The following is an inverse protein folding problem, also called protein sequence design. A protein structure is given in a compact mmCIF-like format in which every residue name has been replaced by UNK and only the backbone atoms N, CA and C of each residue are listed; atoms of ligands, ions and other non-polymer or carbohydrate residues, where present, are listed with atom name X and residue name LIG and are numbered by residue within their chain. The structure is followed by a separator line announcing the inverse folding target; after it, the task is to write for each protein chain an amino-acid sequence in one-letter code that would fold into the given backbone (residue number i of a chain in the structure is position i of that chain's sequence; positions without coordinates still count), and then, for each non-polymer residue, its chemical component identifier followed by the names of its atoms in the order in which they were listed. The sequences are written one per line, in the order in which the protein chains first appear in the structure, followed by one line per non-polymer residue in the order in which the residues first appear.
data_IF_197684583320
#
_entry.id   IF_197684583320
#
_cell.length_a   1.000
_cell.length_b   1.000
_cell.length_c   1.000
_cell.angle_alpha   90.00
_cell.angle_beta   90.00
_cell.angle_gamma   90.00
#
_symmetry.space_group_name_H-M   'P 1'
#
loop_
_entity.id
_entity.type
_entity.pdbx_description
1 polymer ?
#
# COMPACT_ATOMS: atom_id res chain seq x y z
N UNK A 1 -1.74 3.57 13.95
CA UNK A 1 -1.38 5.21 14.60
C UNK A 1 -2.51 6.05 13.16
N UNK A 2 -1.87 5.56 12.06
CA UNK A 2 -2.85 6.59 10.92
C UNK A 2 -4.83 6.49 11.40
N UNK A 3 -4.93 5.15 12.08
CA UNK A 3 -6.14 4.87 12.63
C UNK A 3 -6.53 5.91 13.92
N UNK A 4 -5.87 6.03 14.63
CA UNK A 4 -5.89 7.08 15.77
C UNK A 4 -6.07 8.24 15.15
N UNK A 5 -5.22 9.43 14.59
CA UNK A 5 -4.93 10.23 13.65
C UNK A 5 -6.86 10.46 12.86
N UNK A 6 -7.30 9.38 12.11
CA UNK A 6 -8.91 9.45 11.72
C UNK A 6 -9.50 9.49 12.59
N UNK A 7 -9.47 8.58 13.46
CA UNK A 7 -10.47 8.90 15.22
C UNK A 7 -10.43 10.03 15.43
N UNK A 8 -9.25 10.54 15.75
CA UNK A 8 -9.08 12.23 16.23
C UNK A 8 -10.16 12.99 15.15
N UNK A 9 -9.97 13.03 14.10
CA UNK A 9 -10.48 13.75 13.03
C UNK A 9 -12.24 13.80 12.96
N UNK A 10 -12.64 12.07 12.91
CA UNK A 10 -13.98 11.81 13.31
C UNK A 10 -14.52 12.61 14.04
N UNK A 11 -13.59 12.23 15.50
CA UNK A 11 -14.16 13.06 16.42
C UNK A 11 -14.87 14.42 16.57
N UNK A 12 -13.48 15.33 15.78
CA UNK A 12 -13.69 16.71 15.37
C UNK A 12 -14.96 17.11 14.35
N UNK A 13 -15.18 16.13 13.19
CA UNK A 13 -15.99 16.64 12.67
C UNK A 13 -16.98 16.21 13.00
N UNK A 14 -17.38 14.95 14.06
CA UNK A 14 -18.77 14.90 14.59
C UNK A 14 -19.38 15.99 15.66
N UNK A 15 -18.41 16.65 16.65
CA UNK A 15 -18.54 18.06 17.14
C UNK A 15 -18.91 19.12 16.02
N UNK A 16 -18.27 19.22 15.25
CA UNK A 16 -18.44 20.41 13.70
C UNK A 16 -20.31 20.39 13.34
N UNK A 17 -20.21 18.62 12.96
CA UNK A 17 -21.62 18.84 11.94
C UNK A 17 -23.12 18.71 13.35
N UNK A 18 -22.40 18.71 14.52
CA UNK A 18 -23.86 18.69 15.77
C UNK A 18 -24.01 20.01 15.70
N UNK A 19 -23.26 21.22 15.13
CA UNK A 19 -23.43 22.91 15.58
C UNK A 19 -24.68 23.26 13.92
N UNK A 20 -25.19 23.39 13.82
CA UNK A 20 -26.12 24.44 12.92
C UNK A 20 -25.72 24.85 11.92
N UNK A 21 -24.61 26.06 12.66
CA UNK A 21 -23.85 26.98 11.94
C UNK A 21 -22.87 27.02 12.50
N UNK A 22 -21.61 27.40 11.57
CA UNK A 22 -20.45 27.55 11.72
C UNK A 22 -20.38 28.83 12.21
N UNK A 23 -19.68 29.33 13.69
CA UNK A 23 -19.23 30.29 14.32
C UNK A 23 -17.50 29.94 14.42
N UNK A 24 -17.22 31.60 13.72
CA UNK A 24 -15.47 31.80 14.07
C UNK A 24 -14.94 30.74 15.04
N UNK A 25 -15.29 31.13 16.58
CA UNK A 25 -15.14 30.22 17.84
C UNK A 25 -14.96 28.52 17.42
N UNK A 26 -16.49 28.46 17.30
CA UNK A 26 -16.34 27.10 16.58
C UNK A 26 -15.00 26.44 15.81
N UNK A 27 -14.80 27.45 14.89
CA UNK A 27 -13.69 27.26 13.36
C UNK A 27 -12.27 26.85 14.39
N UNK A 28 -11.90 28.01 15.05
CA UNK A 28 -10.57 28.03 16.00
C UNK A 28 -10.51 26.78 17.08
N UNK A 29 -11.92 26.63 17.39
CA UNK A 29 -11.65 25.25 18.21
C UNK A 29 -11.35 23.93 17.80
N UNK A 30 -12.04 23.79 16.93
CA UNK A 30 -11.76 22.58 16.25
C UNK A 30 -10.42 22.80 14.78
N UNK A 31 -9.91 23.84 14.79
CA UNK A 31 -8.27 23.67 14.52
C UNK A 31 -7.17 23.30 15.38
N UNK A 32 -7.75 24.13 16.77
CA UNK A 32 -6.99 23.37 18.09
C UNK A 32 -6.59 21.79 18.14
N UNK A 33 -7.96 21.55 17.77
CA UNK A 33 -7.83 19.95 17.87
C UNK A 33 -6.95 19.11 16.69
N UNK A 34 -7.40 19.92 15.81
CA UNK A 34 -6.65 19.29 14.89
C UNK A 34 -5.10 19.24 14.83
N UNK A 35 -4.94 20.87 15.38
CA UNK A 35 -3.65 21.39 15.61
C UNK A 35 -2.65 20.05 16.84
N UNK A 36 -3.12 20.03 17.58
CA UNK A 36 -2.76 18.90 18.75
C UNK A 36 -2.75 17.46 18.05
N UNK A 37 -3.38 17.10 17.08
CA UNK A 37 -3.55 15.64 16.46
C UNK A 37 -2.58 15.61 15.08
N UNK A 38 -1.93 16.42 14.49
CA UNK A 38 -1.18 16.38 13.71
C UNK A 38 0.26 16.66 14.68
N UNK A 39 0.62 17.01 15.22
CA UNK A 39 1.65 17.32 16.66
C UNK A 39 1.78 16.14 17.06
N UNK A 40 0.65 15.30 17.82
CA UNK A 40 0.79 14.09 18.11
C UNK A 40 1.14 13.03 17.86
N UNK A 41 0.66 13.06 16.13
CA UNK A 41 1.17 12.64 14.90
C UNK A 41 2.67 12.96 14.18
N UNK A 42 3.63 13.39 15.49
CA UNK A 42 5.19 13.87 14.48
C UNK A 42 5.24 14.44 13.48
N UNK A 43 4.21 15.53 13.20
CA UNK A 43 4.03 16.47 12.09
C UNK A 43 5.04 17.42 12.76
N UNK A 44 5.89 17.75 11.78
CA UNK A 44 6.74 19.39 11.85
C UNK A 44 5.95 20.77 12.53
N UNK A 45 6.27 20.96 13.17
CA UNK A 45 5.67 22.11 14.16
C UNK A 45 5.12 23.05 13.21
N UNK A 46 6.05 23.62 12.28
CA UNK A 46 6.11 24.51 11.27
C UNK A 46 4.96 24.46 10.23
N UNK A 47 5.53 23.02 9.99
CA UNK A 47 4.55 22.60 8.94
C UNK A 47 3.07 22.55 9.27
N UNK A 48 2.83 22.05 10.65
CA UNK A 48 1.38 22.00 11.06
C UNK A 48 0.95 23.84 11.52
N UNK A 49 2.16 24.52 12.19
CA UNK A 49 1.30 26.30 12.57
C UNK A 49 0.62 26.65 11.14
N UNK A 50 1.64 26.56 10.32
CA UNK A 50 1.45 26.90 8.84
C UNK A 50 -0.01 26.37 8.37
N UNK A 51 -0.25 25.50 7.90
CA UNK A 51 -1.06 24.46 7.37
C UNK A 51 -2.38 24.72 8.20
N UNK A 52 -2.62 25.28 9.59
CA UNK A 52 -3.75 25.80 10.45
C UNK A 52 -3.90 26.97 10.79
N UNK A 53 -2.87 28.01 9.74
CA UNK A 53 -3.03 29.26 9.51
C UNK A 53 -3.86 29.56 8.21
N UNK A 54 -3.63 28.40 7.52
CA UNK A 54 -3.84 28.99 6.01
C UNK A 54 -5.60 28.46 5.62
N UNK A 55 -6.06 26.85 6.79
CA UNK A 55 -7.46 26.52 6.59
C UNK A 55 -8.01 28.25 7.71
N UNK A 56 -7.15 28.52 8.52
CA UNK A 56 -7.88 29.74 9.17
C UNK A 56 -8.12 31.06 8.24
N UNK A 57 -7.57 30.95 7.53
CA UNK A 57 -7.64 32.22 6.89
C UNK A 57 -8.69 32.29 5.26
N UNK A 58 -8.54 30.66 5.17
CA UNK A 58 -9.84 30.49 4.34
C UNK A 58 -10.69 30.15 4.85
N UNK A 59 -11.04 29.79 5.94
CA UNK A 59 -12.38 29.05 6.58
C UNK A 59 -13.69 30.37 6.81
N UNK A 60 -12.33 31.48 7.10
CA UNK A 60 -13.01 32.86 7.47
C UNK A 60 -13.54 33.64 6.11
N UNK A 61 -12.59 33.29 4.69
CA UNK A 61 -12.57 34.44 3.70
C UNK A 61 -13.49 33.56 3.17
N UNK A 62 -14.36 32.40 3.34
CA UNK A 62 -15.04 31.77 2.13
C UNK A 62 -16.73 31.90 2.52
N UNK A 63 -17.33 32.93 1.32
CA UNK A 63 -18.37 32.87 1.82
C UNK A 63 -19.20 31.34 1.96
N UNK A 64 -20.50 31.11 2.51
CA UNK A 64 -21.10 29.70 3.28
C UNK A 64 -21.78 29.88 1.78
N UNK A 65 -21.30 28.82 1.31
CA UNK A 65 -22.21 28.89 0.04
C UNK A 65 -23.17 28.00 -0.16
N UNK A 66 -24.46 28.65 -0.46
CA UNK A 66 -26.05 28.64 0.09
C UNK A 66 -26.46 27.02 -0.36
N UNK A 67 -26.99 26.31 0.14
CA UNK A 67 -27.44 24.82 0.14
C UNK A 67 -26.27 23.31 0.58
N UNK A 68 -24.81 23.70 1.10
CA UNK A 68 -23.76 23.27 1.35
C UNK A 68 -23.91 23.26 2.69
N UNK A 69 -23.57 22.18 3.37
CA UNK A 69 -23.75 21.69 4.99
C UNK A 69 -22.11 22.52 5.63
N UNK A 70 -22.16 23.23 6.02
CA UNK A 70 -20.87 24.60 6.20
C UNK A 70 -19.73 22.98 6.97
N UNK A 71 -20.53 21.99 7.72
CA UNK A 71 -19.47 21.35 8.32
C UNK A 71 -18.78 20.36 7.16
N UNK A 72 -19.47 19.71 6.05
CA UNK A 72 -19.07 19.27 4.99
C UNK A 72 -18.22 20.36 4.07
N UNK A 73 -18.09 21.69 4.60
CA UNK A 73 -17.40 22.59 3.76
C UNK A 73 -16.13 22.38 4.17
N UNK A 74 -16.13 22.36 5.52
CA UNK A 74 -14.88 22.75 6.41
C UNK A 74 -14.15 21.22 6.11
N UNK A 75 -14.35 20.05 6.72
CA UNK A 75 -13.83 19.19 6.21
C UNK A 75 -13.39 18.90 5.02
N UNK A 76 -14.05 19.49 4.03
CA UNK A 76 -13.73 19.52 2.50
C UNK A 76 -12.01 20.49 2.42
N UNK A 77 -12.42 21.37 3.13
CA UNK A 77 -11.10 22.41 3.16
C UNK A 77 -10.15 21.71 4.19
N UNK A 78 -10.23 21.18 4.68
CA UNK A 78 -9.44 20.13 5.07
C UNK A 78 -8.84 19.46 4.70
N UNK A 79 -9.50 18.57 3.87
CA UNK A 79 -8.71 17.72 3.02
C UNK A 79 -8.02 18.13 1.68
N UNK A 80 -8.51 19.22 1.03
CA UNK A 80 -8.17 19.77 -0.10
C UNK A 80 -6.70 20.14 0.34
N UNK A 81 -6.61 21.02 1.94
CA UNK A 81 -5.34 21.81 2.54
C UNK A 81 -3.98 20.29 2.62
N UNK A 82 -4.67 19.55 3.52
CA UNK A 82 -3.70 17.87 3.31
C UNK A 82 -2.95 17.19 1.68
N UNK A 83 -4.37 17.66 0.93
CA UNK A 83 -3.75 16.83 -0.57
C UNK A 83 -2.77 17.93 -0.90
N UNK A 84 -2.97 19.09 -1.01
CA UNK A 84 -2.15 20.20 -1.43
C UNK A 84 -0.46 19.62 -0.50
N UNK A 85 -0.40 19.67 1.01
CA UNK A 85 0.23 19.94 1.81
C UNK A 85 1.36 18.55 1.16
N UNK A 86 0.78 17.71 0.82
CA UNK A 86 1.58 16.41 0.07
C UNK A 86 2.05 16.76 -1.48
N UNK A 87 1.64 17.69 -1.92
CA UNK A 87 2.46 17.92 -3.30
C UNK A 87 1.25 17.50 -4.58
N UNK A 88 -0.35 17.49 -4.01
CA UNK A 88 -1.36 17.55 -5.01
C UNK A 88 -1.76 16.29 -5.86
N UNK A 89 -0.66 15.87 -6.83
CA UNK A 89 -0.82 14.76 -7.62
C UNK A 89 0.25 14.18 -7.29
N UNK A 90 -0.27 12.55 -7.90
CA UNK A 90 0.99 11.87 -8.04
C UNK A 90 1.95 11.75 -9.18
N UNK A 91 2.81 11.75 -9.06
CA UNK A 91 4.06 12.12 -9.54
C UNK A 91 5.30 10.39 -10.31
N UNK A 92 4.78 10.68 -11.22
CA UNK A 92 5.77 9.28 -12.09
C UNK A 92 6.92 8.80 -12.41
N UNK A 93 7.48 7.98 -12.24
CA UNK A 93 9.16 7.68 -11.70
C UNK A 93 9.35 8.25 -13.44
N UNK A 94 10.87 8.92 -13.33
CA UNK A 94 11.58 9.12 -14.85
C UNK A 94 12.15 8.09 -15.68
N UNK A 95 11.33 8.24 -17.03
CA UNK A 95 12.25 7.32 -18.20
C UNK A 95 12.93 8.35 -18.79
N UNK A 96 14.57 7.83 -19.10
CA UNK A 96 15.12 9.04 -19.64
C UNK A 96 14.95 8.82 -21.03
N UNK A 97 15.61 9.29 -22.20
CA UNK A 97 15.31 9.41 -23.39
C UNK A 97 16.08 8.61 -24.36
N UNK A 98 17.48 7.96 -23.36
CA UNK A 98 18.26 6.85 -23.70
C UNK A 98 18.35 6.03 -22.37
N UNK A 99 18.40 5.07 -22.76
CA UNK A 99 19.04 3.60 -22.08
C UNK A 99 20.31 3.41 -21.60
N UNK A 100 20.34 2.84 -20.72
CA UNK A 100 19.50 2.45 -19.40
C UNK A 100 18.99 4.25 -18.63
N UNK A 101 17.90 4.17 -18.08
CA UNK A 101 17.46 5.02 -16.99
C UNK A 101 18.20 5.10 -15.71
N UNK A 102 19.16 5.34 -15.01
CA UNK A 102 20.02 5.16 -13.65
C UNK A 102 18.83 6.08 -12.45
N UNK A 103 18.81 5.34 -12.02
CA UNK A 103 17.41 5.38 -10.88
C UNK A 103 18.68 5.29 -8.96
N UNK A 104 19.42 6.59 -8.67
CA UNK A 104 19.85 5.83 -7.38
C UNK A 104 19.37 6.29 -6.64
N UNK A 105 19.16 5.25 -5.19
CA UNK A 105 18.35 4.96 -4.17
C UNK A 105 19.58 5.88 -3.12
N UNK A 106 19.34 6.70 -2.40
CA UNK A 106 19.96 7.16 -1.12
C UNK A 106 18.89 6.93 0.31
N UNK A 107 20.03 7.29 1.34
CA UNK A 107 19.45 7.61 2.67
C UNK A 107 19.69 6.93 4.06
N UNK A 108 19.40 7.00 4.56
CA UNK A 108 19.88 6.46 6.25
C UNK A 108 19.96 4.80 5.57
N UNK A 109 21.00 4.47 6.88
CA UNK A 109 20.90 2.80 7.43
C UNK A 109 19.77 2.13 7.92
N UNK A 110 19.44 1.28 7.85
CA UNK A 110 17.87 0.47 7.85
C UNK A 110 16.57 1.36 7.32
N UNK A 111 17.02 2.32 6.67
CA UNK A 111 15.70 3.03 5.93
C UNK A 111 14.84 2.15 4.87
N UNK A 112 15.61 0.84 4.53
CA UNK A 112 15.44 -0.36 3.65
C UNK A 112 15.35 0.36 2.16
N UNK A 113 16.70 0.76 1.87
CA UNK A 113 16.84 0.99 0.64
C UNK A 113 17.49 -0.37 -0.34
N UNK A 114 17.69 -1.17 -0.03
CA UNK A 114 18.23 -2.29 -0.85
C UNK A 114 16.88 -3.03 -0.90
N UNK A 115 15.89 -3.65 0.15
CA UNK A 115 14.35 -4.05 -0.05
C UNK A 115 13.37 -3.23 -1.15
N UNK A 116 13.74 -2.27 -0.36
CA UNK A 116 12.90 -1.09 -2.12
C UNK A 116 13.22 -1.67 -3.36
N UNK A 117 14.70 -1.10 -3.28
CA UNK A 117 15.93 -1.44 -4.84
C UNK A 117 14.86 -2.56 -5.63
N UNK A 118 14.57 -3.94 -4.66
CA UNK A 118 14.29 -4.79 -5.05
C UNK A 118 12.69 -4.84 -5.40
N UNK A 119 11.84 -4.25 -4.37
CA UNK A 119 10.06 -3.83 -4.77
C UNK A 119 10.11 -3.14 -6.08
N UNK A 120 10.95 -2.41 -6.10
CA UNK A 120 10.71 -1.42 -7.39
C UNK A 120 11.18 -1.81 -8.54
N UNK A 121 12.44 -2.68 -8.52
CA UNK A 121 12.42 -3.23 -9.86
C UNK A 121 11.52 -4.83 -10.04
N UNK A 122 10.85 -5.08 -9.28
CA UNK A 122 9.43 -6.09 -9.17
C UNK A 122 8.54 -5.42 -9.67
N UNK A 123 8.49 -4.02 -9.56
CA UNK A 123 7.32 -3.29 -10.01
C UNK A 123 7.72 -3.17 -11.52
N UNK A 124 8.75 -2.73 -11.83
CA UNK A 124 8.66 -2.27 -13.15
C UNK A 124 9.04 -3.41 -13.67
N UNK A 125 9.36 -4.53 -13.40
CA UNK A 125 9.55 -5.56 -14.53
C UNK A 125 7.83 -6.65 -15.30
N UNK A 126 7.26 -5.72 -13.51
CA UNK A 126 5.73 -6.14 -14.30
C UNK A 126 5.13 -4.91 -15.40
N UNK A 127 5.84 -4.30 -15.91
CA UNK A 127 5.64 -3.16 -16.59
C UNK A 127 6.56 -3.66 -18.01
N UNK A 128 7.09 -4.62 -17.81
CA UNK A 128 8.28 -5.34 -19.16
C UNK A 128 9.14 -4.87 -19.36
N UNK A 129 9.90 -3.82 -18.39
CA UNK A 129 10.96 -3.06 -18.18
C UNK A 129 12.24 -4.62 -18.20
N UNK A 130 13.25 -3.83 -18.70
CA UNK A 130 14.26 -4.83 -18.51
C UNK A 130 14.97 -3.97 -17.67
N UNK A 131 16.05 -4.69 -16.74
CA UNK A 131 16.38 -3.76 -15.25
C UNK A 131 17.54 -4.89 -15.27
N UNK A 132 18.87 -3.91 -14.59
CA UNK A 132 19.69 -4.13 -14.04
C UNK A 132 19.57 -3.71 -12.63
N UNK A 133 19.61 -4.28 -11.42
CA UNK A 133 20.14 -3.87 -10.07
C UNK A 133 22.01 -3.72 -9.37
N UNK A 134 22.02 -2.84 -9.34
CA UNK A 134 23.34 -2.74 -8.68
C UNK A 134 23.80 -2.27 -7.37
N UNK A 135 24.66 -3.26 -6.88
CA UNK A 135 24.83 -3.19 -5.42
C UNK A 135 26.14 -2.43 -4.99
N UNK A 136 26.21 -1.04 -4.87
CA UNK A 136 27.11 -0.61 -4.16
C UNK A 136 27.24 -0.29 -2.60
N UNK A 137 26.73 -0.73 -1.97
CA UNK A 137 27.29 -0.78 -0.65
C UNK A 137 28.05 -1.90 -0.39
N UNK A 138 28.77 -1.52 -0.51
CA UNK A 138 30.18 -2.01 -0.17
C UNK A 138 31.14 -2.26 1.46
N UNK A 139 29.99 -1.57 2.19
CA UNK A 139 30.68 -1.80 3.98
C UNK A 139 29.79 -1.76 4.75
N UNK A 140 28.34 -2.43 4.40
CA UNK A 140 27.84 -3.34 4.99
C UNK A 140 28.03 -4.95 4.99
N UNK A 141 28.15 -5.68 5.81
CA UNK A 141 27.98 -6.90 6.03
C UNK A 141 26.89 -7.51 5.65
N UNK A 142 27.12 -8.68 4.20
CA UNK A 142 25.95 -9.25 3.47
C UNK A 142 25.49 -8.54 2.65
N UNK A 143 25.31 -7.05 2.25
CA UNK A 143 24.54 -6.23 1.75
C UNK A 143 24.60 -6.47 0.07
N UNK A 144 25.41 -6.75 -0.34
CA UNK A 144 25.56 -7.31 -1.76
C UNK A 144 25.04 -8.73 -1.64
N UNK A 145 25.07 -9.46 -0.95
CA UNK A 145 24.53 -10.92 -1.16
C UNK A 145 22.76 -10.87 -0.45
N UNK A 146 22.39 -9.72 0.02
CA UNK A 146 21.07 -9.88 0.56
C UNK A 146 21.05 -8.97 -0.90
N UNK A 147 21.13 -8.39 -1.69
CA UNK A 147 20.51 -7.94 -3.35
C UNK A 147 20.59 -8.71 -3.71
N UNK A 148 21.54 -9.73 -4.62
CA UNK A 148 21.30 -10.51 -4.65
C UNK A 148 20.60 -12.03 -4.89
N UNK A 149 19.97 -12.45 -3.67
CA UNK A 149 19.34 -13.53 -3.16
C UNK A 149 17.89 -12.54 -3.73
N UNK A 150 17.68 -11.29 -2.93
CA UNK A 150 16.35 -10.49 -3.90
C UNK A 150 16.20 -10.49 -4.98
N UNK A 151 17.63 -10.30 -5.97
CA UNK A 151 17.38 -10.63 -7.61
C UNK A 151 16.79 -11.40 -8.05
N UNK A 152 17.22 -12.78 -7.55
CA UNK A 152 17.17 -13.94 -7.93
C UNK A 152 15.77 -14.52 -8.16
N UNK A 153 14.93 -13.81 -6.80
CA UNK A 153 13.75 -14.28 -6.00
C UNK A 153 12.80 -13.71 -7.11
N UNK A 154 13.11 -12.12 -8.06
CA UNK A 154 12.70 -11.85 -8.65
C UNK A 154 12.85 -12.36 -10.55
N UNK A 155 13.96 -12.87 -10.33
CA UNK A 155 14.55 -12.93 -11.60
C UNK A 155 15.10 -11.93 -12.36
N UNK A 156 15.75 -10.87 -11.31
CA UNK A 156 16.39 -9.28 -12.32
C UNK A 156 17.92 -9.70 -12.35
N UNK A 157 18.97 -9.67 -13.39
CA UNK A 157 20.21 -9.28 -13.13
C UNK A 157 20.86 -8.77 -12.08
N UNK A 158 21.40 -9.11 -11.22
CA UNK A 158 22.83 -8.14 -10.08
C UNK A 158 23.62 -7.81 -10.59
N UNK A 159 24.33 -6.67 -10.44
CA UNK A 159 25.79 -6.32 -10.62
C UNK A 159 26.16 -6.29 -9.49
N UNK A 160 27.03 -6.68 -8.46
CA UNK A 160 28.42 -6.26 -7.47
C UNK A 160 29.38 -7.24 -8.05
N UNK A 161 30.45 -6.61 -7.60
CA UNK A 161 31.66 -6.50 -7.31
C UNK A 161 32.09 -7.33 -5.96
N UNK A 162 32.66 -8.30 -5.66
CA UNK A 162 32.70 -8.87 -4.35
C UNK A 162 33.90 -8.46 -3.98
N UNK A 163 34.61 -8.14 -2.41
CA UNK A 163 35.26 -7.48 -1.97
C UNK A 163 36.45 -6.16 -2.40
N UNK A 164 35.63 -5.40 -3.68
CA UNK A 164 35.89 -4.52 -4.39
C UNK A 164 35.47 -3.08 -3.29
N UNK A 165 35.89 -2.06 -2.73
CA UNK A 165 35.96 -0.76 -2.47
C UNK A 165 35.49 0.29 -2.87
N UNK A 166 35.77 -0.12 -4.51
CA UNK A 166 35.51 1.18 -5.63
C UNK A 166 34.12 1.30 -5.69
N UNK A 167 32.84 1.99 -5.17
CA UNK A 167 31.96 2.21 -5.24
C UNK A 167 31.66 3.01 -6.33
N UNK A 168 32.40 3.99 -7.31
CA UNK A 168 32.76 4.45 -7.78
C UNK A 168 32.94 3.85 -9.46
N UNK A 169 34.00 2.91 -9.41
CA UNK A 169 34.33 1.91 -10.61
C UNK A 169 33.41 0.88 -10.58
N UNK A 170 32.83 0.31 -9.71
CA UNK A 170 31.55 -0.35 -9.97
C UNK A 170 30.71 -0.08 -10.02
N UNK A 171 30.31 1.09 -10.57
CA UNK A 171 29.01 1.99 -10.95
C UNK A 171 29.24 2.00 -12.53
N UNK A 172 30.41 2.31 -12.51
CA UNK A 172 30.86 2.91 -13.75
C UNK A 172 30.95 1.54 -14.68
N UNK A 173 31.67 0.50 -14.30
CA UNK A 173 31.29 -0.91 -15.08
C UNK A 173 30.13 -1.26 -15.05
N UNK A 174 28.97 -1.22 -14.10
CA UNK A 174 27.92 -1.43 -14.05
C UNK A 174 26.89 -0.96 -15.79
N UNK A 175 27.10 0.28 -15.41
CA UNK A 175 26.77 1.39 -16.71
C UNK A 175 27.06 0.41 -18.11
N UNK A 176 28.45 0.14 -18.32
CA UNK A 176 28.33 -0.78 -19.37
C UNK A 176 27.75 -2.56 -19.77
N UNK A 177 27.76 -3.05 -18.51
CA UNK A 177 26.66 -4.13 -18.19
C UNK A 177 25.29 -3.65 -18.62
N UNK A 178 24.81 -2.60 -18.41
CA UNK A 178 23.44 -1.96 -18.29
C UNK A 178 23.31 -2.15 -20.08
N UNK A 179 24.18 -1.83 -20.54
CA UNK A 179 24.06 -1.35 -22.02
C UNK A 179 24.41 -2.68 -22.61
N UNK A 180 25.38 -3.53 -22.20
CA UNK A 180 25.19 -4.91 -22.95
C UNK A 180 24.12 -5.78 -23.06
N UNK A 181 23.44 -6.06 -21.84
CA UNK A 181 21.95 -6.24 -21.92
C UNK A 181 20.98 -5.81 -22.41
N UNK A 182 21.36 -4.32 -22.80
CA UNK A 182 20.19 -3.87 -23.04
C UNK A 182 18.67 -3.35 -22.15
N UNK A 183 19.30 -3.17 -20.79
CA UNK A 183 18.35 -2.93 -19.61
C UNK A 183 17.99 -1.66 -19.93
N UNK A 184 16.35 -1.37 -19.37
CA UNK A 184 15.89 0.25 -19.80
C UNK A 184 16.04 0.52 -18.43
N UNK A 185 15.87 0.25 -17.26
CA UNK A 185 16.32 0.73 -16.30
C UNK A 185 17.91 0.07 -15.32
N UNK A 186 18.54 1.02 -14.84
CA UNK A 186 19.48 0.83 -13.59
C UNK A 186 19.35 1.06 -12.29
N UNK A 187 19.27 -0.17 -11.28
CA UNK A 187 18.79 0.82 -10.33
C UNK A 187 20.47 0.67 -9.14
N UNK A 188 20.37 1.43 -8.80
CA UNK A 188 21.68 1.46 -7.64
C UNK A 188 21.35 1.39 -6.65
N UNK A 189 21.67 0.41 -5.46
CA UNK A 189 21.39 0.49 -3.99
C UNK A 189 22.81 1.48 -3.65
N UNK A 190 22.39 2.48 -3.00
CA UNK A 190 23.78 2.68 -2.15
C UNK A 190 24.10 2.32 -0.70
N UNK A 191 25.12 2.33 -0.10
CA UNK A 191 25.03 2.52 1.55
C UNK A 191 23.94 3.13 2.24
N UNK A 192 23.66 2.67 3.58
CA UNK A 192 22.94 3.38 4.38
C UNK A 192 24.43 4.61 5.06
N UNK A 193 23.55 5.99 5.08
CA UNK A 193 24.67 7.13 5.92
C UNK A 193 23.81 7.51 6.38
N UNK A 194 24.50 7.75 7.83
CA UNK A 194 24.45 9.06 8.98
C UNK A 194 24.43 10.49 7.99
N UNK A 195 23.61 11.38 8.21
CA UNK A 195 23.86 12.59 7.87
C UNK A 195 24.86 13.64 8.49
N UNK A 196 25.73 12.98 9.26
CA UNK A 196 27.31 13.16 9.93
C UNK A 196 28.06 12.76 9.47
N UNK A 197 28.34 11.83 8.42
CA UNK A 197 29.40 11.71 7.76
C UNK A 197 29.37 11.64 6.57
N UNK A 198 30.56 13.30 6.90
CA UNK A 198 30.81 13.98 5.73
C UNK A 198 31.73 13.22 4.77
N UNK A 199 32.62 12.34 4.77
CA UNK A 199 33.60 11.61 4.17
C UNK A 199 32.46 10.40 3.06
N UNK A 200 31.27 10.16 3.36
CA UNK A 200 30.89 9.28 2.79
C UNK A 200 29.42 10.09 1.84
N UNK A 201 29.29 11.45 2.10
CA UNK A 201 28.45 12.45 1.63
C UNK A 201 29.35 12.52 0.55
N UNK A 202 30.61 12.70 0.50
CA UNK A 202 31.34 13.01 -0.53
C UNK A 202 30.98 11.71 -1.61
N UNK A 203 31.85 11.04 -1.15
CA UNK A 203 31.69 9.49 -1.91
C UNK A 203 30.05 9.49 -2.75
N UNK A 204 29.05 10.04 -2.38
CA UNK A 204 27.81 9.76 -2.82
C UNK A 204 27.86 11.02 -4.01
N UNK A 205 28.33 11.68 -3.81
CA UNK A 205 28.59 13.53 -4.88
C UNK A 205 29.39 12.36 -5.77
N UNK A 206 30.20 12.45 -5.32
CA UNK A 206 31.23 11.40 -7.09
C UNK A 206 30.52 10.57 -7.08
N UNK A 207 29.97 9.68 -6.63
CA UNK A 207 29.19 8.94 -7.45
C UNK A 207 28.06 9.47 -8.00
N UNK A 208 27.53 10.64 -7.58
CA UNK A 208 26.63 11.08 -8.88
C UNK A 208 26.73 11.61 -9.70
N UNK A 209 28.57 12.23 -9.74
CA UNK A 209 28.84 13.46 -11.00
C UNK A 209 29.31 12.24 -12.02
N UNK A 210 29.63 10.73 -11.49
CA UNK A 210 30.29 9.84 -12.54
C UNK A 210 29.06 9.36 -13.10
N UNK A 211 27.86 8.77 -12.75
CA UNK A 211 27.18 8.02 -13.22
C UNK A 211 25.94 8.83 -13.44
N UNK A 212 25.65 10.09 -13.22
CA UNK A 212 24.66 11.19 -13.97
C UNK A 212 23.13 10.54 -13.65
N UNK A 213 22.69 10.06 -12.84
CA UNK A 213 21.33 9.65 -12.24
C UNK A 213 20.22 10.56 -13.20
N UNK A 214 19.21 9.87 -13.85
CA UNK A 214 18.13 10.71 -14.20
C UNK A 214 17.30 10.71 -12.72
N UNK A 215 17.06 10.19 -11.91
CA UNK A 215 16.38 10.08 -10.84
C UNK A 215 17.45 9.78 -9.49
N UNK A 216 17.26 10.73 -8.44
CA UNK A 216 17.71 9.96 -7.33
C UNK A 216 16.94 10.00 -5.94
N UNK A 217 16.28 9.02 -5.80
CA UNK A 217 15.12 8.74 -4.95
C UNK A 217 16.01 8.52 -2.95
N UNK A 218 15.15 9.84 -2.43
CA UNK A 218 15.32 9.39 -0.90
C UNK A 218 14.85 8.47 -0.48
N UNK A 219 14.96 7.68 -0.02
CA UNK A 219 14.24 6.60 1.07
C UNK A 219 14.37 6.69 2.16
N UNK A 220 13.49 7.06 3.30
CA UNK A 220 13.04 7.46 4.79
C UNK A 220 12.09 6.56 4.92
N UNK A 221 12.43 6.41 6.51
CA UNK A 221 11.29 5.27 7.30
C UNK A 221 10.83 6.39 7.55
N UNK A 222 9.04 6.02 7.76
CA UNK A 222 8.05 6.72 8.10
C UNK A 222 8.12 6.60 9.99
N UNK A 223 8.74 5.83 10.04
CA UNK A 223 8.95 5.54 11.66
C UNK A 223 9.88 6.43 12.67
N UNK A 224 10.87 7.46 11.53
CA UNK A 224 11.60 8.46 12.31
C UNK A 224 10.99 9.09 12.70
N UNK A 225 9.76 9.83 12.23
CA UNK A 225 9.13 10.93 12.55
C UNK A 225 9.93 12.49 12.24
N UNK A 226 9.81 13.62 12.89
CA UNK A 226 10.50 14.49 12.66
C UNK A 226 11.81 14.79 12.40
N UNK A 227 12.93 13.51 12.88
CA UNK A 227 13.90 13.52 12.63
C UNK A 227 14.32 13.39 10.92
N UNK A 228 13.31 12.55 10.60
CA UNK A 228 13.37 12.39 8.92
C UNK A 228 13.47 13.71 7.98
N UNK A 229 12.83 14.94 8.76
CA UNK A 229 12.79 16.47 7.91
C UNK A 229 13.78 16.46 7.67
N UNK A 230 15.07 16.65 9.08
CA UNK A 230 16.45 17.52 8.65
C UNK A 230 17.54 16.23 8.16
N UNK A 231 16.93 15.00 8.14
CA UNK A 231 17.95 14.07 7.14
C UNK A 231 17.31 14.56 5.85
N UNK A 232 15.94 14.31 5.17
CA UNK A 232 15.73 14.98 4.03
C UNK A 232 16.10 16.11 3.60
N UNK A 233 16.35 16.75 3.96
CA UNK A 233 16.60 18.45 3.82
C UNK A 233 18.50 18.28 3.18
N UNK A 234 19.03 17.75 4.21
CA UNK A 234 20.74 17.29 4.71
C UNK A 234 20.81 16.37 3.49
N UNK A 235 20.28 15.63 3.17
CA UNK A 235 20.29 14.72 1.55
C UNK A 235 20.14 15.43 0.49
N UNK A 236 18.99 16.38 0.26
CA UNK A 236 18.49 16.81 -0.48
C UNK A 236 19.51 18.15 -0.92
N UNK A 237 20.00 18.74 0.15
CA UNK A 237 21.01 20.22 0.16
C UNK A 237 22.45 19.38 -0.84
N UNK A 238 22.65 18.46 -0.35
CA UNK A 238 24.11 17.76 -0.68
C UNK A 238 23.95 16.85 -2.01
N UNK A 239 22.71 16.33 -2.40
CA UNK A 239 22.63 15.21 -3.38
C UNK A 239 21.56 16.06 -4.65
N UNK A 240 20.81 16.89 -4.38
CA UNK A 240 19.57 17.44 -4.87
C UNK A 240 18.97 16.73 -5.32
N UNK A 241 17.75 15.65 -4.45
CA UNK A 241 17.10 14.71 -4.80
C UNK A 241 16.30 14.96 -5.57
N UNK A 242 15.59 13.97 -6.53
CA UNK A 242 14.39 14.32 -7.29
C UNK A 242 12.88 14.14 -6.71
N UNK A 243 13.09 12.76 -5.76
CA UNK A 243 11.87 12.23 -5.45
C UNK A 243 11.98 11.33 -3.90
N UNK A 244 11.27 11.58 -3.10
CA UNK A 244 10.94 10.67 -1.91
C UNK A 244 10.44 9.35 -2.07
N UNK A 245 10.88 8.24 -1.03
CA UNK A 245 10.45 6.72 -0.60
C UNK A 245 9.92 6.83 0.75
N UNK A 246 8.66 6.40 1.25
CA UNK A 246 8.52 6.27 2.14
C UNK A 246 8.13 4.84 2.40
N UNK A 247 8.89 3.85 3.26
CA UNK A 247 9.17 2.49 4.15
C UNK A 247 8.35 3.11 4.79
N UNK A 248 7.96 1.34 5.56
CA UNK A 248 7.01 0.84 6.48
C UNK A 248 5.73 1.67 7.23
N UNK A 249 4.94 2.61 6.27
CA UNK A 249 4.03 2.44 6.17
C UNK A 249 3.12 1.78 6.81
N UNK A 250 3.20 0.28 6.97
CA UNK A 250 2.31 -0.84 7.42
C UNK A 250 2.17 -0.92 8.71
N UNK A 251 3.34 -0.35 9.36
CA UNK A 251 3.76 -0.26 10.92
C UNK A 251 2.93 0.53 11.55
N UNK A 252 3.13 1.02 12.88
CA UNK A 252 2.29 1.82 13.47
C UNK A 252 2.91 3.34 13.48
N UNK A 253 3.14 4.13 12.41
CA UNK A 253 3.74 5.00 11.79
C UNK A 253 2.96 6.14 11.86
N UNK A 254 3.29 7.30 12.57
CA UNK A 254 2.54 8.55 12.57
C UNK A 254 2.61 9.15 11.10
N UNK A 255 2.53 8.58 10.61
CA UNK A 255 2.24 9.69 9.11
C UNK A 255 2.65 10.79 8.78
N UNK A 256 3.28 11.63 9.97
CA UNK A 256 3.35 12.94 10.22
C UNK A 256 4.65 13.08 9.64
N UNK A 257 5.68 12.33 9.07
CA UNK A 257 7.35 12.04 8.57
C UNK A 257 6.54 12.59 6.94
N UNK A 258 5.64 12.05 6.18
CA UNK A 258 5.27 12.17 5.05
C UNK A 258 5.19 13.69 4.80
N UNK A 259 3.60 14.33 5.51
CA UNK A 259 3.59 15.59 5.41
C UNK A 259 4.27 16.11 5.17
N UNK A 260 5.41 16.12 6.42
CA UNK A 260 6.92 16.88 6.90
C UNK A 260 7.59 16.90 5.87
N UNK A 261 7.96 15.67 5.29
CA UNK A 261 9.01 15.79 4.22
C UNK A 261 8.77 16.55 3.07
N UNK A 262 7.62 16.04 2.51
CA UNK A 262 7.11 17.31 1.51
C UNK A 262 7.16 18.35 1.46
N UNK A 263 6.57 19.21 2.64
CA UNK A 263 6.29 20.08 3.13
C UNK A 263 7.76 21.23 3.37
N UNK A 264 8.79 20.53 3.86
CA UNK A 264 10.27 21.33 4.10
C UNK A 264 11.12 21.24 2.81
N UNK A 265 11.14 20.03 2.06
CA UNK A 265 12.12 19.50 1.23
C UNK A 265 11.54 19.52 -0.26
N UNK A 266 10.43 20.01 -0.74
CA UNK A 266 9.63 20.28 -1.59
C UNK A 266 9.52 19.20 -2.63
N UNK A 267 10.37 18.55 -2.67
CA UNK A 267 10.16 17.23 -3.46
C UNK A 267 9.14 15.92 -3.44
N UNK A 268 8.82 15.46 -4.36
CA UNK A 268 7.23 14.48 -4.43
C UNK A 268 7.72 13.42 -4.18
N UNK A 269 6.15 12.81 -2.86
CA UNK A 269 6.94 11.42 -3.06
C UNK A 269 6.05 10.73 -3.98
N UNK A 270 7.11 9.42 -4.53
CA UNK A 270 6.69 8.75 -5.64
C UNK A 270 5.97 7.37 -5.21
N UNK A 271 6.24 6.73 -3.91
CA UNK A 271 6.24 5.86 -4.14
C UNK A 271 6.11 5.29 -2.62
N UNK A 272 5.11 4.33 -1.86
CA UNK A 272 5.39 3.88 -0.73
C UNK A 272 5.57 2.10 -0.27
N UNK A 273 6.36 2.06 0.88
CA UNK A 273 5.89 0.34 1.15
C UNK A 273 5.20 0.27 2.02
N UNK A 274 4.14 -0.29 2.00
CA UNK A 274 3.28 -1.04 2.77
C UNK A 274 3.26 -2.49 3.54
N UNK A 275 4.66 -3.02 3.74
CA UNK A 275 5.04 -3.85 4.11
C UNK A 275 6.34 -4.36 4.19
N UNK A 276 6.55 -5.71 4.46
CA UNK A 276 7.99 -6.91 4.42
C UNK A 276 8.12 -6.95 2.56
N UNK A 277 7.00 -7.72 2.46
CA UNK A 277 6.84 -8.63 0.81
C UNK A 277 7.59 -7.59 -0.07
N UNK A 278 7.85 -8.20 -1.21
CA UNK A 278 8.53 -7.63 -2.56
C UNK A 278 7.32 -7.38 -2.96
N UNK A 279 5.74 -7.43 -3.01
CA UNK A 279 5.15 -7.29 -3.51
C UNK A 279 4.44 -5.46 -2.78
N UNK A 280 4.94 -5.65 -1.94
CA UNK A 280 4.16 -4.26 -0.98
C UNK A 280 4.95 -3.24 -1.44
N UNK A 281 4.71 -2.50 -2.40
CA UNK A 281 5.24 -1.28 -2.94
C UNK A 281 4.02 -0.73 -3.62
N UNK A 282 3.72 0.80 -2.83
CA UNK A 282 2.36 1.53 -3.86
C UNK A 282 2.88 2.49 -4.66
N UNK A 283 2.08 3.17 -6.01
CA UNK A 283 2.51 4.42 -5.87
C UNK A 283 1.92 5.40 -5.08
N UNK A 284 2.82 6.32 -4.94
CA UNK A 284 2.09 7.47 -3.88
C UNK A 284 0.93 8.29 -4.48
N UNK A 285 -0.27 8.15 -4.04
CA UNK A 285 -1.33 9.21 -4.49
C UNK A 285 -1.45 9.95 -2.76
N UNK A 286 -1.52 11.07 -2.77
CA UNK A 286 -1.93 12.43 -1.86
C UNK A 286 -3.29 12.05 -1.73
N UNK A 287 -3.87 12.37 -2.15
CA UNK A 287 -5.56 12.32 -2.14
C UNK A 287 -6.13 11.04 -1.42
N UNK A 288 -5.75 10.12 -2.10
CA UNK A 288 -5.69 8.30 -1.21
C UNK A 288 -5.59 8.44 0.24
N UNK A 289 -4.16 8.71 0.67
CA UNK A 289 -3.22 8.94 1.81
C UNK A 289 -4.28 9.83 2.62
N UNK A 290 -4.64 11.05 2.52
CA UNK A 290 -5.50 11.93 3.42
C UNK A 290 -6.83 11.25 3.39
N UNK A 291 -7.79 10.68 2.29
CA UNK A 291 -8.82 9.92 2.56
C UNK A 291 -8.79 8.86 3.49
N UNK A 292 -7.43 8.32 3.43
CA UNK A 292 -7.34 7.18 4.56
C UNK A 292 -7.33 7.78 6.06
N UNK A 293 -6.70 8.93 6.18
CA UNK A 293 -6.52 9.70 6.98
C UNK A 293 -7.43 10.16 7.79
N UNK A 294 -8.96 10.89 7.39
CA UNK A 294 -9.63 11.48 7.44
C UNK A 294 -10.31 10.50 7.64
N UNK A 295 -10.55 8.90 7.39
CA UNK A 295 -11.42 8.24 7.69
C UNK A 295 -12.63 7.76 6.91
N UNK A 296 -12.48 8.48 5.62
CA UNK A 296 -13.30 8.72 4.54
C UNK A 296 -12.96 7.50 3.07
N UNK A 297 -12.65 6.31 3.40
CA UNK A 297 -11.98 5.25 2.85
C UNK A 297 -11.11 5.63 1.73
N UNK A 298 -11.05 4.07 1.06
CA UNK A 298 -10.11 4.60 -0.21
C UNK A 298 -10.60 3.66 -1.50
N UNK A 299 -12.44 3.71 -1.95
CA UNK A 299 -12.69 3.39 -2.57
C UNK A 299 -11.96 2.59 -4.11
N UNK A 300 -11.53 3.74 -4.37
CA UNK A 300 -10.41 3.48 -5.75
C UNK A 300 -9.26 2.56 -5.50
N UNK A 301 -8.73 2.56 -4.79
CA UNK A 301 -7.47 1.56 -4.51
C UNK A 301 -8.73 0.04 -4.16
N UNK A 302 -8.94 -0.23 -3.53
CA UNK A 302 -9.87 -0.66 -3.55
C UNK A 302 -10.48 -1.85 -4.96
N UNK A 303 -10.92 -0.97 -5.74
CA UNK A 303 -10.91 -1.38 -7.39
C UNK A 303 -10.17 -1.45 -8.02
N UNK A 304 -8.76 -0.99 -7.87
CA UNK A 304 -7.93 -1.33 -8.35
C UNK A 304 -7.27 -2.18 -7.61
N UNK A 305 -6.82 -2.90 -6.53
CA UNK A 305 -6.29 -4.22 -5.82
C UNK A 305 -7.45 -5.50 -6.70
N UNK A 306 -8.53 -4.97 -6.77
CA UNK A 306 -9.26 -5.79 -6.99
C UNK A 306 -9.47 -6.18 -8.35
N UNK A 307 -9.25 -5.30 -9.44
CA UNK A 307 -8.48 -5.69 -10.49
C UNK A 307 -7.38 -6.30 -10.95
N UNK A 308 -6.16 -5.76 -10.27
CA UNK A 308 -5.34 -6.65 -10.38
C UNK A 308 -5.00 -7.96 -10.11
N UNK A 309 -5.79 -8.37 -9.25
CA UNK A 309 -6.22 -9.78 -8.84
C UNK A 309 -6.92 -10.53 -10.02
N UNK A 310 -8.14 -10.02 -10.15
CA UNK A 310 -8.86 -10.38 -11.05
C UNK A 310 -7.92 -10.38 -12.81
N UNK A 311 -7.44 -10.95 -13.12
CA UNK A 311 -6.76 -11.89 -14.05
C UNK A 311 -8.35 -11.85 -15.47
N UNK A 312 -8.49 -10.75 -16.62
CA UNK A 312 -9.48 -10.57 -17.21
C UNK A 312 -10.01 -11.99 -17.94
N UNK A 313 -9.03 -12.69 -17.64
CA UNK A 313 -9.32 -14.19 -18.67
C UNK A 313 -10.12 -15.21 -17.35
N UNK A 314 -9.38 -15.06 -16.08
CA UNK A 314 -9.98 -15.88 -15.29
C UNK A 314 -11.69 -15.19 -14.93
N UNK A 315 -12.02 -14.15 -14.82
CA UNK A 315 -13.00 -13.44 -14.98
C UNK A 315 -14.45 -13.89 -16.04
N UNK A 316 -13.69 -13.93 -17.25
CA UNK A 316 -14.59 -14.37 -18.60
C UNK A 316 -14.85 -15.70 -18.16
N UNK A 317 -13.97 -16.50 -17.75
CA UNK A 317 -13.65 -18.32 -17.30
C UNK A 317 -14.97 -18.58 -16.34
N UNK A 318 -14.96 -17.52 -14.81
CA UNK A 318 -15.77 -17.97 -14.62
C UNK A 318 -17.18 -17.25 -14.67
N UNK A 319 -17.26 -16.45 -15.25
CA UNK A 319 -18.72 -15.59 -15.88
C UNK A 319 -19.32 -17.16 -17.18
N UNK A 320 -18.54 -17.64 -17.55
CA UNK A 320 -18.86 -18.59 -18.59
C UNK A 320 -19.07 -19.79 -17.67
N UNK A 321 -18.32 -20.10 -16.92
CA UNK A 321 -18.86 -21.73 -15.87
C UNK A 321 -20.25 -21.38 -14.86
N UNK A 322 -20.17 -19.82 -14.36
CA UNK A 322 -21.61 -19.42 -13.89
C UNK A 322 -22.78 -19.47 -14.99
N UNK A 323 -22.48 -19.11 -15.95
CA UNK A 323 -23.48 -19.06 -16.86
C UNK A 323 -24.29 -20.85 -17.04
N UNK A 324 -22.86 -21.33 -17.86
CA UNK A 324 -23.37 -22.42 -17.66
C UNK A 324 -23.81 -24.06 -16.71
N UNK A 325 -23.86 -22.92 -15.65
CA UNK A 325 -24.08 -23.84 -14.24
C UNK A 325 -23.27 -25.34 -13.97
N UNK A 326 -21.62 -24.65 -14.57
CA UNK A 326 -20.67 -26.09 -13.96
C UNK A 326 -19.67 -25.00 -13.08
N UNK A 327 -20.26 -24.07 -12.00
CA UNK A 327 -19.82 -23.74 -11.37
C UNK A 327 -19.50 -24.96 -9.83
N UNK A 328 -17.98 -25.49 -9.49
CA UNK A 328 -17.81 -26.51 -8.76
C UNK A 328 -16.99 -26.05 -7.36
N UNK A 329 -16.64 -27.28 -6.50
CA UNK A 329 -16.11 -26.93 -5.62
C UNK A 329 -14.34 -26.77 -5.53
N UNK A 330 -14.01 -27.09 -6.78
CA UNK A 330 -12.71 -26.52 -7.48
C UNK A 330 -12.55 -25.04 -7.49
N UNK A 331 -13.84 -24.38 -8.00
CA UNK A 331 -13.93 -23.32 -8.47
C UNK A 331 -14.13 -22.42 -7.04
N UNK A 332 -14.59 -23.21 -6.17
CA UNK A 332 -15.13 -22.29 -5.13
C UNK A 332 -13.76 -22.34 -3.93
N UNK A 333 -13.04 -23.32 -4.13
CA UNK A 333 -11.64 -23.78 -3.57
C UNK A 333 -10.70 -22.40 -4.40
N UNK A 334 -10.94 -22.30 -5.25
CA UNK A 334 -9.69 -21.34 -5.83
C UNK A 334 -10.42 -19.84 -5.85
N UNK A 335 -11.23 -19.40 -5.94
CA UNK A 335 -11.90 -18.36 -5.00
C UNK A 335 -11.37 -18.10 -3.68
N UNK A 336 -11.57 -18.94 -2.80
CA UNK A 336 -10.95 -18.81 -1.79
C UNK A 336 -9.53 -18.45 -1.35
N UNK A 337 -8.92 -19.24 -2.33
CA UNK A 337 -7.51 -18.75 -2.44
C UNK A 337 -7.14 -17.78 -3.05
N UNK A 338 -7.56 -17.28 -3.67
CA UNK A 338 -7.70 -15.89 -4.42
C UNK A 338 -7.78 -14.92 -3.55
N UNK A 339 -9.04 -14.72 -2.10
CA UNK A 339 -9.31 -14.20 -0.99
C UNK A 339 -8.17 -14.54 -0.13
N UNK A 340 -7.62 -15.60 -0.26
CA UNK A 340 -6.09 -15.69 0.83
C UNK A 340 -4.81 -15.24 0.23
N UNK A 341 -4.89 -14.52 -1.09
CA UNK A 341 -3.65 -14.19 -1.81
C UNK A 341 -3.94 -12.88 -2.02
N UNK A 342 -4.72 -12.17 -1.63
CA UNK A 342 -5.40 -10.29 -1.56
C UNK A 342 -4.76 -10.33 0.07
N UNK A 343 -4.28 -11.17 1.08
CA UNK A 343 -4.11 -10.59 2.03
C UNK A 343 -4.65 -10.02 3.04
N UNK A 344 -5.59 -10.76 4.53
CA UNK A 344 -5.94 -9.67 5.51
C UNK A 344 -7.07 -9.30 4.98
N UNK A 345 -8.25 -10.22 5.51
CA UNK A 345 -9.73 -9.65 5.00
C UNK A 345 -9.73 -8.36 5.89
N UNK A 346 -9.04 -7.96 7.04
CA UNK A 346 -8.63 -6.69 7.37
C UNK A 346 -8.06 -5.43 6.55
N UNK A 347 -6.97 -5.61 5.58
CA UNK A 347 -7.33 -4.88 4.92
C UNK A 347 -8.35 -4.28 3.36
N UNK A 348 -9.04 -5.20 3.59
CA UNK A 348 -10.63 -5.07 2.71
C UNK A 348 -11.34 -4.46 3.21
N UNK A 349 -11.50 -5.02 4.44
CA UNK A 349 -12.85 -4.58 5.39
C UNK A 349 -12.69 -3.27 6.05
N UNK A 350 -11.28 -2.82 6.35
CA UNK A 350 -10.82 -1.75 6.99
C UNK A 350 -11.23 -0.08 5.97
N UNK A 351 -11.06 -0.71 4.33
CA UNK A 351 -11.51 0.36 3.78
C UNK A 351 -12.66 0.65 3.45
N UNK A 352 -13.66 -0.47 3.70
CA UNK A 352 -15.20 -0.23 3.74
C UNK A 352 -15.67 1.15 4.37
N UNK A 353 -16.06 1.84 4.14
CA UNK A 353 -16.62 2.99 4.88
C UNK A 353 -18.36 2.75 5.30
N UNK A 354 -18.38 2.87 7.12
CA UNK A 354 -19.39 2.91 7.38
C UNK A 354 -19.69 1.51 8.20
N UNK A 355 -19.17 0.18 8.11
CA UNK A 355 -18.56 -0.85 8.71
C UNK A 355 -18.33 -0.63 10.04
N UNK A 356 -19.06 -1.85 11.38
CA UNK A 356 -18.28 -1.33 12.26
C UNK A 356 -17.02 -2.37 12.57
N UNK A 357 -15.94 -1.79 13.05
CA UNK A 357 -14.43 -2.11 13.06
C UNK A 357 -14.33 -3.56 13.68
N UNK A 358 -13.86 -4.41 13.25
CA UNK A 358 -13.83 -5.79 13.78
C UNK A 358 -12.29 -6.31 13.81
N UNK A 359 -12.11 -6.06 14.92
CA UNK A 359 -10.17 -6.01 15.42
C UNK A 359 -9.80 -7.21 15.45
N UNK A 360 -10.52 -8.76 15.41
CA UNK A 360 -9.64 -10.10 15.34
C UNK A 360 -10.45 -10.69 14.72
N UNK A 361 -9.38 -10.98 12.94
CA UNK A 361 -9.48 -11.53 12.16
C UNK A 361 -9.01 -12.93 12.52
N UNK A 362 -8.17 -13.05 12.89
CA UNK A 362 -7.98 -14.75 13.12
C UNK A 362 -8.49 -15.80 13.28
N UNK A 363 -9.82 -15.12 13.90
CA UNK A 363 -10.35 -16.41 13.75
C UNK A 363 -11.10 -16.84 12.46
N UNK A 364 -11.50 -15.81 11.93
CA UNK A 364 -11.41 -16.09 9.95
C UNK A 364 -10.37 -16.94 9.23
N UNK A 365 -9.65 -16.18 9.19
CA UNK A 365 -7.94 -16.99 8.57
C UNK A 365 -8.24 -18.42 9.03
N UNK A 366 -8.53 -19.03 10.77
CA UNK A 366 -8.31 -20.18 11.28
C UNK A 366 -9.25 -20.78 10.43
N UNK A 367 -10.86 -20.65 10.03
CA UNK A 367 -11.96 -21.09 9.24
C UNK A 367 -11.76 -21.23 7.93
N UNK A 368 -10.81 -20.26 7.05
CA UNK A 368 -10.30 -20.26 5.87
C UNK A 368 -9.91 -21.75 5.53
N UNK A 369 -8.48 -21.77 6.59
CA UNK A 369 -7.60 -23.04 6.44
C UNK A 369 -8.51 -24.31 6.68
N UNK A 370 -9.16 -24.27 7.53
CA UNK A 370 -10.35 -25.42 7.95
C UNK A 370 -11.12 -25.42 6.31
N UNK A 371 -11.85 -25.06 6.11
CA UNK A 371 -12.49 -25.20 4.98
C UNK A 371 -11.48 -25.56 3.73
N UNK A 372 -10.22 -25.04 3.19
CA UNK A 372 -9.14 -25.64 2.51
C UNK A 372 -8.75 -27.17 2.90
N UNK A 373 -9.11 -27.17 4.15
CA UNK A 373 -8.23 -29.08 4.38
C UNK A 373 -9.76 -29.56 4.08
N UNK A 374 -10.83 -29.04 4.18
CA UNK A 374 -12.23 -29.94 3.68
C UNK A 374 -12.28 -30.39 2.61
N UNK A 375 -11.85 -29.42 2.06
CA UNK A 375 -12.04 -29.48 -0.10
C UNK A 375 -10.87 -30.41 -0.34
N UNK A 376 -9.80 -30.55 0.21
CA UNK A 376 -8.63 -31.13 -0.15
C UNK A 376 -8.80 -32.32 0.24
N UNK A 377 -9.63 -32.82 1.31
CA UNK A 377 -9.58 -34.36 1.45
C UNK A 377 -10.90 -35.02 0.55
N UNK A 378 -11.73 -34.09 -0.46
CA UNK A 378 -12.23 -34.72 -1.53
C UNK A 378 -11.85 -34.80 -2.81
N UNK A 379 -12.06 -36.23 -3.24
CA UNK A 379 -11.94 -36.60 -4.93
C UNK A 379 -12.34 -35.67 -5.60
N UNK A 380 -11.77 -35.74 -6.71
CA UNK A 380 -11.46 -34.84 -8.22
C UNK A 380 -13.60 -35.01 -8.11
N UNK A 381 -13.78 -36.28 -8.09
CA UNK A 381 -15.41 -36.28 -8.52
C UNK A 381 -16.36 -35.81 -7.17
N UNK A 382 -15.96 -35.60 -6.33
CA UNK A 382 -16.44 -35.17 -5.07
C UNK A 382 -16.60 -33.81 -5.32
N UNK A 383 -15.29 -33.03 -5.83
CA UNK A 383 -15.93 -31.99 -6.17
C UNK A 383 -16.27 -31.28 -7.07
N UNK A 384 -16.33 -31.79 -8.28
CA UNK A 384 -16.81 -31.52 -9.23
C UNK A 384 -18.37 -32.05 -9.27
N UNK A 385 -19.12 -32.71 -8.21
CA UNK A 385 -20.40 -32.95 -7.69
C UNK A 385 -20.44 -32.99 -6.40
N UNK A 386 -20.87 -32.03 -5.86
CA UNK A 386 -21.16 -32.15 -4.21
C UNK A 386 -21.97 -33.07 -4.24
N UNK A 387 -23.11 -33.37 -4.65
CA UNK A 387 -24.55 -33.60 -4.61
C UNK A 387 -24.50 -35.35 -4.20
N UNK A 388 -22.85 -36.04 -4.64
CA UNK A 388 -22.68 -37.69 -4.23
C UNK A 388 -22.25 -37.96 -2.70
N UNK A 389 -22.47 -36.61 -2.21
CA UNK A 389 -21.53 -36.11 -0.57
C UNK A 389 -22.61 -37.14 0.17
N UNK A 390 -22.81 -38.21 0.06
CA UNK A 390 -23.53 -38.64 1.32
C UNK A 390 -22.86 -39.66 2.68
N UNK A 391 -23.58 -39.52 3.92
CA UNK A 391 -22.77 -40.02 5.36
C UNK A 391 -21.39 -40.17 5.46
N UNK A 392 -21.43 -41.14 4.64
CA UNK A 392 -19.99 -42.41 4.44
C UNK A 392 -18.74 -41.48 4.03
N UNK A 393 -19.24 -40.75 2.98
CA UNK A 393 -18.24 -39.79 2.23
C UNK A 393 -17.90 -38.23 3.53
N UNK A 394 -18.65 -37.84 3.91
CA UNK A 394 -18.28 -36.89 4.78
C UNK A 394 -18.12 -36.85 5.98
N UNK A 395 -18.00 -37.96 6.19
CA UNK A 395 -17.43 -39.08 7.72
C UNK A 395 -15.47 -39.42 7.38
N UNK A 396 -15.42 -39.73 6.06
CA UNK A 396 -14.57 -39.90 5.57
C UNK A 396 -13.37 -38.88 5.13
N UNK A 397 -14.06 -37.71 4.78
CA UNK A 397 -13.36 -36.17 4.74
C UNK A 397 -13.20 -35.62 6.38
N UNK A 398 -13.88 -35.37 7.16
CA UNK A 398 -13.93 -35.34 8.50
C UNK A 398 -12.88 -35.64 9.22
N UNK A 399 -12.67 -36.91 8.90
CA UNK A 399 -11.53 -37.30 9.13
C UNK A 399 -10.23 -37.35 8.47
N UNK A 400 -10.34 -37.19 7.32
CA UNK A 400 -8.99 -36.67 6.50
C UNK A 400 -8.52 -34.84 6.79
N UNK A 401 -9.73 -34.38 6.89
CA UNK A 401 -9.35 -32.92 7.21
C UNK A 401 -9.21 -32.59 8.89
N UNK A 402 -9.22 -33.46 9.34
CA UNK A 402 -9.15 -33.03 10.88
C UNK A 402 -10.24 -32.44 11.59
N UNK A 403 -11.63 -32.49 11.14
CA UNK A 403 -12.52 -31.72 11.64
C UNK A 403 -14.03 -32.36 11.62
N UNK A 404 -14.93 -31.74 12.16
CA UNK A 404 -16.08 -32.87 12.30
C UNK A 404 -16.97 -32.56 11.46
N UNK A 405 -18.16 -33.98 11.02
CA UNK A 405 -19.04 -34.44 9.88
C UNK A 405 -20.22 -32.49 10.11
N UNK A 406 -19.92 -32.08 11.19
CA UNK A 406 -20.99 -30.78 11.13
C UNK A 406 -20.20 -29.59 10.44
N UNK A 407 -18.91 -29.39 10.45
CA UNK A 407 -18.11 -28.42 9.14
C UNK A 407 -18.29 -28.79 8.17
N UNK A 408 -18.03 -30.16 7.83
CA UNK A 408 -18.42 -30.71 6.31
C UNK A 408 -19.89 -30.02 5.84
N UNK A 409 -21.11 -30.31 6.94
CA UNK A 409 -22.19 -29.70 6.16
C UNK A 409 -22.11 -28.24 6.50
N UNK A 410 -21.52 -27.36 7.05
CA UNK A 410 -21.73 -25.92 7.28
C UNK A 410 -21.08 -25.55 5.51
N UNK A 411 -19.90 -26.43 5.10
CA UNK A 411 -19.00 -25.71 4.05
C UNK A 411 -20.15 -26.10 3.18
N UNK A 412 -20.73 -27.29 2.93
CA UNK A 412 -21.86 -27.21 1.43
C UNK A 412 -22.91 -26.67 1.50
N UNK A 413 -23.25 -25.96 2.75
CA UNK A 413 -24.54 -24.93 3.01
C UNK A 413 -24.04 -23.83 2.46
N UNK A 414 -23.10 -23.46 2.96
CA UNK A 414 -22.24 -21.43 2.29
C UNK A 414 -21.56 -22.26 0.87
N UNK A 415 -21.07 -23.58 0.23
CA UNK A 415 -21.53 -23.28 -1.33
C UNK A 415 -23.00 -23.42 -1.97
N UNK A 416 -23.65 -24.06 -1.54
CA UNK A 416 -24.78 -23.71 -1.73
C UNK A 416 -25.42 -22.29 -2.62
N UNK A 417 -25.48 -21.92 -1.27
CA UNK A 417 -25.76 -20.35 -0.58
C UNK A 417 -25.39 -19.46 -1.70
N UNK A 418 -23.43 -19.65 -2.10
CA UNK A 418 -22.93 -18.61 -3.04
C UNK A 418 -23.27 -19.12 -4.48
N UNK A 419 -23.53 -20.33 -4.61
CA UNK A 419 -24.12 -21.28 -5.84
C UNK A 419 -25.15 -20.23 -6.65
N UNK A 420 -26.24 -20.25 -5.16
CA UNK A 420 -27.68 -19.60 -5.54
C UNK A 420 -27.72 -18.06 -5.71
N UNK A 421 -26.63 -17.48 -5.19
CA UNK A 421 -26.13 -15.83 -5.00
C UNK A 421 -25.63 -15.87 -6.78
N UNK A 422 -24.57 -16.65 -7.01
CA UNK A 422 -24.35 -16.53 -8.17
C UNK A 422 -24.88 -16.82 -9.44
N UNK A 423 -26.00 -17.28 -8.70
CA UNK A 423 -26.72 -18.08 -9.99
C UNK A 423 -28.09 -16.67 -10.13
N UNK A 424 -27.90 -15.90 -9.12
CA UNK A 424 -29.45 -14.55 -9.08
C UNK A 424 -28.33 -13.53 -9.79
N UNK A 425 -27.25 -13.61 -9.50
CA UNK A 425 -26.59 -12.30 -10.41
C UNK A 425 -26.44 -12.63 -11.80
N UNK A 426 -26.00 -13.91 -12.25
CA UNK A 426 -26.35 -13.87 -14.10
C UNK A 426 -27.49 -13.76 -14.49
N UNK A 427 -28.64 -13.99 -13.59
CA UNK A 427 -29.65 -14.04 -14.05
C UNK A 427 -30.59 -12.14 -14.49
N UNK A 428 -29.45 -11.42 -14.20
CA UNK A 428 -29.77 -9.57 -13.99
C UNK A 428 -30.63 -9.40 -13.20
N UNK A 429 -31.47 -10.15 -12.16
CA UNK A 429 -32.08 -9.78 -10.98
C UNK A 429 -31.41 -9.21 -9.79
N UNK A 430 -30.73 -8.35 -9.52
CA UNK A 430 -30.63 -7.56 -8.67
C UNK A 430 -31.33 -7.11 -7.47
N UNK A 431 -31.70 -8.06 -5.98
CA UNK A 431 -32.24 -8.20 -5.36
C UNK A 431 -32.41 -6.52 -4.61
N UNK A 432 -33.35 -6.09 -4.61
CA UNK A 432 -33.53 -4.50 -4.15
C UNK A 432 -32.87 -4.35 -2.27
N UNK A 433 -31.83 -3.81 -2.44
CA UNK A 433 -31.06 -3.55 -1.40
C UNK A 433 -31.50 -3.10 -0.23
N UNK A 434 -32.97 -2.75 -0.45
CA UNK A 434 -33.66 -2.14 0.98
C UNK A 434 -33.93 -2.56 1.81
N UNK A 435 -34.39 -4.03 1.61
CA UNK A 435 -34.97 -5.06 2.67
C UNK A 435 -34.14 -5.96 3.45
N UNK A 436 -33.15 -5.87 3.25
CA UNK A 436 -32.02 -6.91 4.70
C UNK A 436 -31.53 -5.83 5.62
N UNK A 437 -32.48 -4.74 5.81
CA UNK A 437 -31.55 -3.97 7.36
C UNK A 437 -32.77 -4.69 8.64
N UNK A 438 -33.21 -5.39 8.81
CA UNK A 438 -33.21 -5.64 9.96
C UNK A 438 -33.07 -7.23 10.08
N UNK A 439 -31.79 -8.12 10.84
CA UNK A 439 -32.24 -9.06 11.73
C UNK A 439 -31.30 -10.29 10.74
N UNK A 440 -30.80 -10.22 9.80
CA UNK A 440 -29.75 -11.08 9.30
C UNK A 440 -28.44 -10.89 9.55
N UNK A 441 -27.96 -12.38 10.37
CA UNK A 441 -26.20 -12.50 10.45
C UNK A 441 -25.49 -12.11 9.38
N UNK A 442 -25.08 -11.39 8.93
CA UNK A 442 -24.27 -12.46 7.49
C UNK A 442 -23.14 -13.10 8.45
N UNK A 443 -22.58 -14.52 7.81
CA UNK A 443 -21.81 -15.68 7.81
C UNK A 443 -20.81 -14.91 7.68
N UNK A 444 -19.83 -14.32 8.73
CA UNK A 444 -18.52 -14.72 8.85
C UNK A 444 -18.16 -14.64 10.50
#
# INVERSE_FOLDING_TARGET
MLENLGNRFQDIFKKIRGHGKLSESNIKDALREVKMSLLEADVNYKVVKDFTNRISEKAIGTEVIRGVNPAQQFIKLVNDELVELLGGTSSKLTKGLRNPTIIMLAGLQGAGKTTFAAKLAKFLKKQNEKLLLVGVDVYRPAAIKQLQVLGEQIGVDVYSEEDNKDVVGIATRAIEKAKEINATYMIVDTAGRLHVDETLMEELKELKKVIKPQEILLVVDAMIGQDAVNLAESFNNALSVDGVILTKLDGDTRGGAALSIKAVVGKPIKFIGVGEKLNDIEIFHPDRLVSRILGMGDVVSLVEKAQEVIDENEAKSLEEKIKSQKFDLNDFLKQLQTIKRLGSLGGILKLIPGMPKIDDLAPAEKEMKKVEAIIQSMTKEERKKPDILKASRKIRIAKGSGTDVSDVNKLLKQFEQMKSMMKMFSSGKMPNMGAMGKGGKFPF
#
